data_IF_535588893014
#
_entry.id   IF_535588893014
#
_cell.length_a   1.000
_cell.length_b   1.000
_cell.length_c   1.000
_cell.angle_alpha   90.00
_cell.angle_beta   90.00
_cell.angle_gamma   90.00
#
_symmetry.space_group_name_H-M   'P 1'
#
loop_
_entity.id
_entity.type
_entity.pdbx_description
1 polymer ?
#
# COMPACT_ATOMS: atom_id res chain seq x y z
N UNK A 1 -5.21 -16.20 13.82
CA UNK A 1 -6.58 -15.15 13.81
C UNK A 1 -6.45 -14.79 12.37
N UNK A 2 -7.43 -14.93 11.31
CA UNK A 2 -7.53 -14.33 10.77
C UNK A 2 -7.82 -12.84 9.87
N UNK A 3 -6.60 -12.09 10.12
CA UNK A 3 -7.14 -10.47 9.94
C UNK A 3 -7.91 -10.00 8.78
N UNK A 4 -8.55 -9.47 9.62
CA UNK A 4 -10.24 -8.33 8.75
C UNK A 4 -9.70 -7.49 8.04
N UNK A 5 -9.56 -7.49 6.66
CA UNK A 5 -9.35 -6.19 6.08
C UNK A 5 -10.17 -5.00 5.95
N UNK A 6 -11.43 -5.49 6.59
CA UNK A 6 -12.23 -4.53 6.54
C UNK A 6 -11.83 -3.08 8.12
N UNK A 7 -11.71 -3.75 9.08
CA UNK A 7 -11.07 -3.27 10.36
C UNK A 7 -9.58 -2.58 10.14
N UNK A 8 -8.56 -2.68 8.87
CA UNK A 8 -7.79 -1.22 8.64
C UNK A 8 -8.26 -0.18 8.17
N UNK A 9 -9.22 -0.22 7.90
CA UNK A 9 -9.84 1.29 7.73
C UNK A 9 -10.42 2.35 8.96
N UNK A 10 -9.97 1.60 10.12
CA UNK A 10 -10.20 2.22 11.29
C UNK A 10 -9.29 3.18 11.77
N UNK A 11 -7.52 2.55 10.76
CA UNK A 11 -6.56 3.48 11.15
C UNK A 11 -5.95 4.24 10.22
N UNK A 12 -5.72 5.42 10.39
CA UNK A 12 -5.29 6.62 9.24
C UNK A 12 -4.58 5.96 7.61
N UNK A 13 -5.05 5.78 6.57
CA UNK A 13 -4.34 5.57 5.85
C UNK A 13 -4.30 3.89 5.56
N UNK A 14 -5.49 2.95 6.83
CA UNK A 14 -5.63 1.59 6.22
C UNK A 14 -6.41 1.49 5.75
N UNK A 15 -7.47 1.95 4.90
CA UNK A 15 -8.00 2.14 3.35
C UNK A 15 -7.63 1.95 2.52
N UNK A 16 -6.12 2.43 1.89
CA UNK A 16 -5.77 2.32 1.06
C UNK A 16 -4.74 1.06 1.18
N UNK A 17 -4.52 0.39 2.63
CA UNK A 17 -3.55 -0.73 2.63
C UNK A 17 -4.59 -1.77 2.31
N UNK A 18 -6.03 -2.14 3.09
CA UNK A 18 -7.02 -3.10 2.86
C UNK A 18 -7.25 -3.09 1.08
N UNK A 19 -7.53 -2.04 0.83
CA UNK A 19 -7.59 -2.27 -0.75
C UNK A 19 -6.41 -2.57 -1.88
N UNK A 20 -5.19 -2.19 -1.17
CA UNK A 20 -3.98 -2.35 -2.02
C UNK A 20 -3.49 -4.47 -1.62
N UNK A 21 -4.18 -5.10 -0.73
CA UNK A 21 -3.71 -5.96 -0.47
C UNK A 21 -5.05 -6.77 -0.98
N UNK A 22 -6.48 -6.02 -1.22
CA UNK A 22 -7.85 -6.98 -1.61
C UNK A 22 -7.61 -6.88 -2.90
N UNK A 23 -6.86 -5.76 -3.95
CA UNK A 23 -6.11 -5.35 -5.29
C UNK A 23 -4.93 -6.39 -5.42
N UNK A 24 -4.02 -6.79 -4.60
CA UNK A 24 -3.03 -7.85 -4.91
C UNK A 24 -3.59 -9.17 -5.24
N UNK A 25 -4.65 -9.37 -4.19
CA UNK A 25 -5.22 -10.80 -4.21
C UNK A 25 -5.92 -11.24 -5.42
N UNK A 26 -6.17 -9.95 -6.03
CA UNK A 26 -7.00 -10.14 -7.24
C UNK A 26 -6.20 -10.24 -8.41
N UNK A 27 -5.13 -10.06 -8.30
CA UNK A 27 -4.10 -9.84 -9.49
C UNK A 27 -4.60 -8.44 -10.43
N UNK A 28 -4.84 -7.62 -9.51
CA UNK A 28 -4.96 -6.11 -9.86
C UNK A 28 -3.69 -5.08 -9.43
N UNK A 29 -3.21 -4.61 -10.28
CA UNK A 29 -1.83 -3.83 -10.17
C UNK A 29 -2.79 -2.16 -10.30
N UNK A 30 -3.28 -1.47 -9.08
CA UNK A 30 -3.53 -0.51 -9.10
C UNK A 30 -2.47 0.62 -8.53
N UNK A 31 -2.30 1.84 -7.85
CA UNK A 31 -2.10 2.31 -6.61
C UNK A 31 -2.28 2.44 -5.50
N UNK A 32 -2.97 1.92 -4.39
CA UNK A 32 -3.33 1.12 -3.74
C UNK A 32 -2.77 -0.54 -3.78
N UNK A 33 -2.23 -0.96 -4.72
CA UNK A 33 -1.45 -1.89 -4.29
C UNK A 33 0.19 -1.85 -4.72
N UNK A 34 0.27 -1.50 -5.42
CA UNK A 34 1.47 -0.54 -5.78
C UNK A 34 2.33 -0.41 -4.33
N UNK A 35 1.54 0.69 -3.98
CA UNK A 35 1.79 1.32 -2.48
C UNK A 35 1.93 0.20 -1.63
N UNK A 36 1.13 -0.65 -1.09
CA UNK A 36 1.06 -1.75 -0.80
C UNK A 36 2.60 -2.74 -0.63
N UNK A 37 3.00 -2.83 -2.12
CA UNK A 37 4.45 -3.73 -2.69
C UNK A 37 5.43 -3.18 -2.14
N UNK A 38 5.50 -1.23 -2.42
CA UNK A 38 6.69 -0.48 -1.94
C UNK A 38 6.90 -0.84 -0.41
N UNK A 39 6.24 -1.42 0.79
CA UNK A 39 6.22 -1.75 2.03
C UNK A 39 5.98 -2.64 2.26
N UNK A 40 5.91 -4.12 1.62
CA UNK A 40 5.97 -5.33 1.59
C UNK A 40 6.34 -6.00 2.41
N UNK A 41 7.75 -5.82 2.79
CA UNK A 41 8.51 -6.25 4.32
C UNK A 41 8.19 -5.68 5.32
N UNK A 42 7.29 -4.48 5.70
CA UNK A 42 7.10 -3.83 6.89
C UNK A 42 5.45 -4.25 6.89
N UNK A 43 4.66 -3.98 6.34
CA UNK A 43 3.49 -4.60 6.22
C UNK A 43 3.24 -5.89 6.75
N UNK A 44 4.15 -6.97 6.10
CA UNK A 44 4.36 -8.05 6.59
C UNK A 44 4.61 -8.56 8.17
N UNK A 45 5.79 -7.48 8.48
CA UNK A 45 6.36 -7.79 10.06
C UNK A 45 5.05 -7.10 10.68
N UNK A 46 4.07 -6.70 10.45
CA UNK A 46 3.24 -6.23 11.28
C UNK A 46 2.04 -7.77 10.96
N UNK A 47 2.36 -8.37 10.26
CA UNK A 47 1.20 -9.86 10.14
C UNK A 47 0.31 -9.49 9.32
N UNK A 48 0.27 -8.25 8.35
CA UNK A 48 -0.90 -8.25 7.22
C UNK A 48 -0.52 -9.16 6.31
N UNK A 49 -1.73 -9.88 5.21
CA UNK A 49 -1.32 -10.85 4.31
C UNK A 49 -1.35 -10.52 3.37
N UNK A 50 -0.10 -10.06 3.17
CA UNK A 50 0.17 -9.36 1.73
C UNK A 50 1.04 -10.11 0.64
N UNK A 51 0.54 -10.53 -0.47
CA UNK A 51 0.50 -11.71 -0.95
C UNK A 51 2.32 -11.54 -1.60
N UNK A 52 2.96 -12.68 -2.20
CA UNK A 52 4.11 -12.60 -1.96
C UNK A 52 4.38 -12.98 -3.73
N UNK A 53 5.04 -11.58 -4.43
CA UNK A 53 5.10 -11.52 -6.25
C UNK A 53 6.75 -12.08 -6.17
N UNK A 54 6.61 -13.33 -6.80
CA UNK A 54 8.46 -13.33 -7.46
C UNK A 54 9.05 -13.08 -8.65
N UNK A 55 7.73 -12.05 -9.10
CA UNK A 55 7.94 -11.36 -10.41
C UNK A 55 9.64 -10.13 -9.84
N UNK A 56 10.29 -10.42 -11.32
CA UNK A 56 11.61 -9.64 -10.79
C UNK A 56 11.59 -8.23 -11.43
N UNK A 57 10.36 -7.48 -11.04
CA UNK A 57 9.56 -6.23 -11.38
C UNK A 57 10.25 -4.85 -10.18
N UNK A 58 10.86 -4.73 -9.48
CA UNK A 58 11.49 -3.73 -9.09
C UNK A 58 12.07 -2.78 -9.91
N UNK A 59 11.81 -1.34 -9.30
CA UNK A 59 11.14 -0.77 -8.19
C UNK A 59 9.75 -0.67 -8.62
N UNK A 60 9.27 -0.88 -7.80
CA UNK A 60 7.80 -0.79 -7.57
C UNK A 60 7.34 0.44 -7.26
N UNK A 61 8.17 1.53 -6.49
CA UNK A 61 7.87 2.98 -6.37
C UNK A 61 8.02 3.41 -7.60
N UNK A 62 8.79 3.25 -8.79
CA UNK A 62 9.02 4.04 -9.91
C UNK A 62 7.88 3.14 -10.65
N UNK A 63 7.13 2.24 -10.54
CA UNK A 63 5.85 2.27 -11.23
C UNK A 63 4.83 2.78 -10.34
N UNK A 64 4.50 3.08 -8.97
CA UNK A 64 3.76 3.84 -8.27
C UNK A 64 3.77 5.23 -8.66
N UNK A 65 4.99 5.91 -9.05
CA UNK A 65 5.52 7.10 -9.56
C UNK A 65 4.86 7.35 -11.00
N UNK A 66 4.65 6.31 -11.91
CA UNK A 66 4.32 6.69 -13.24
C UNK A 66 2.72 6.04 -13.46
N UNK A 67 2.35 5.16 -12.49
CA UNK A 67 0.67 5.48 -12.55
C UNK A 67 0.46 7.03 -11.72
N UNK A 68 0.59 7.23 -11.19
CA UNK A 68 0.11 8.48 -10.42
C UNK A 68 0.60 9.71 -11.79
N UNK A 69 1.55 9.73 -12.29
CA UNK A 69 1.52 10.93 -13.24
C UNK A 69 1.11 10.53 -14.32
N UNK A 70 0.75 9.28 -15.19
CA UNK A 70 -0.31 8.94 -15.72
C UNK A 70 -1.78 9.91 -15.40
N UNK A 71 -2.01 9.67 -14.19
CA UNK A 71 -3.45 9.76 -13.58
C UNK A 71 -3.42 11.39 -13.37
N UNK A 72 -2.19 12.07 -13.38
CA UNK A 72 -2.05 13.31 -12.42
C UNK A 72 -1.11 14.06 -13.33
N UNK A 73 -0.71 14.49 -14.49
CA UNK A 73 0.23 15.16 -15.00
C UNK A 73 1.06 16.63 -14.30
N UNK A 74 2.33 16.67 -13.86
CA UNK A 74 2.83 17.63 -13.00
C UNK A 74 2.26 17.25 -11.59
N UNK A 75 1.52 16.82 -10.72
CA UNK A 75 1.22 16.63 -9.16
C UNK A 75 1.74 15.42 -9.09
N UNK A 76 2.12 14.37 -9.43
CA UNK A 76 2.67 13.19 -8.90
C UNK A 76 3.68 13.35 -8.11
N UNK A 77 4.63 14.32 -7.98
CA UNK A 77 5.54 13.77 -6.31
C UNK A 77 5.02 14.15 -5.56
N UNK A 78 3.82 15.29 -4.97
CA UNK A 78 3.05 15.65 -4.08
C UNK A 78 1.76 14.25 -3.96
N UNK A 79 1.77 14.31 -4.92
CA UNK A 79 0.59 12.62 -4.25
C UNK A 79 1.33 11.40 -4.01
N UNK A 80 2.01 10.98 -4.61
CA UNK A 80 3.60 10.03 -4.32
C UNK A 80 3.67 10.05 -2.98
N UNK A 81 4.33 11.24 -2.53
CA UNK A 81 4.42 11.68 -0.97
C UNK A 81 3.41 11.92 0.03
N UNK A 82 1.95 12.09 -0.52
CA UNK A 82 0.65 12.09 0.42
C UNK A 82 0.77 10.51 0.30
N UNK A 83 0.77 9.60 -0.50
CA UNK A 83 0.19 8.25 -0.73
C UNK A 83 1.46 7.66 0.59
N UNK A 84 2.39 7.59 0.40
CA UNK A 84 3.74 7.21 1.31
C UNK A 84 3.14 8.14 2.93
N UNK A 85 3.02 8.77 2.73
CA UNK A 85 2.48 9.77 4.22
C UNK A 85 1.71 9.21 4.91
N UNK A 86 0.59 8.95 4.03
CA UNK A 86 -0.97 7.92 4.50
C UNK A 86 -0.05 6.39 5.20
N UNK A 87 0.67 5.83 4.45
CA UNK A 87 0.97 4.04 4.60
C UNK A 87 1.65 4.65 5.82
N UNK A 88 2.37 5.61 6.61
CA UNK A 88 3.82 5.73 7.39
C UNK A 88 2.41 6.23 8.81
N UNK A 89 1.47 6.79 8.39
CA UNK A 89 0.45 6.96 9.44
C UNK A 89 -0.08 5.83 9.44
N UNK A 90 -0.46 5.40 8.35
CA UNK A 90 -1.02 3.82 9.22
C UNK A 90 -0.25 2.87 9.87
N UNK A 91 0.99 2.74 9.53
CA UNK A 91 2.00 1.57 10.17
C UNK A 91 2.17 1.91 11.34
N UNK A 92 2.08 3.05 11.87
CA UNK A 92 2.38 4.25 13.49
C UNK A 92 1.26 3.59 14.28
N UNK A 93 0.11 3.85 13.87
CA UNK A 93 -1.21 3.93 14.16
C UNK A 93 -1.52 2.29 14.57
N UNK A 94 -1.21 1.60 13.70
CA UNK A 94 -1.68 0.29 13.94
C UNK A 94 -0.72 -0.66 14.42
N UNK A 95 0.65 -0.61 14.75
CA UNK A 95 1.69 -1.13 15.31
C UNK A 95 1.30 -0.44 17.11
N UNK A 96 0.68 0.71 17.38
CA UNK A 96 0.20 1.33 18.93
C UNK A 96 -1.00 0.29 19.47
N UNK A 97 -1.56 0.31 18.35
CA UNK A 97 -2.35 -0.60 19.02
C UNK A 97 -2.50 -2.40 19.44
N UNK A 98 -1.33 -2.78 18.93
CA UNK A 98 -1.17 -4.38 18.84
C UNK A 98 -0.05 -4.40 20.01
#
# INVERSE_FOLDING_TARGET
>A
MKVDLSELSAYPGGDLVAQGIEDLANGITSEPSLLVMVATERLRGLGLPVPVFTSNWPPYEHRLFLAIEARNPGGAHAEYNALLGRLTSFTQSYTSHK
#
